data_IF_364047763153
#
_entry.id   IF_364047763153
#
_cell.length_a   1.000
_cell.length_b   1.000
_cell.length_c   1.000
_cell.angle_alpha   90.00
_cell.angle_beta   90.00
_cell.angle_gamma   90.00
#
_symmetry.space_group_name_H-M   'P 1'
#
loop_
_entity.id
_entity.type
_entity.pdbx_description
1 polymer ?
#
# COMPACT_ATOMS: atom_id res chain seq x y z
N UNK A 1 12.60 -3.00 13.30
CA UNK A 1 10.82 -2.17 14.06
C UNK A 1 9.77 -2.65 12.81
N UNK A 2 8.62 -2.91 13.41
CA UNK A 2 7.22 -3.15 12.64
C UNK A 2 6.72 -1.54 12.14
N UNK A 3 5.80 -1.95 11.06
CA UNK A 3 5.09 -0.50 10.53
C UNK A 3 4.06 -0.43 12.15
N UNK A 4 4.00 0.43 12.27
CA UNK A 4 2.66 0.68 13.29
C UNK A 4 1.71 1.05 12.59
N UNK A 5 1.91 0.90 11.24
CA UNK A 5 0.00 1.30 10.06
C UNK A 5 0.05 0.03 9.71
N UNK A 6 0.15 -1.02 10.13
CA UNK A 6 0.50 -2.53 9.23
C UNK A 6 -0.89 -3.02 9.93
N UNK A 7 -1.70 -3.20 10.55
CA UNK A 7 -2.65 -3.72 10.85
C UNK A 7 -4.10 -3.16 10.24
N UNK A 8 -3.81 -1.47 9.79
CA UNK A 8 -5.06 -1.18 9.12
C UNK A 8 -4.51 -0.53 8.31
N UNK A 9 -3.66 -1.10 7.10
CA UNK A 9 -3.04 -0.26 6.50
C UNK A 9 -3.82 -0.49 4.87
N UNK A 10 -4.62 0.65 4.54
CA UNK A 10 -5.55 0.37 3.79
C UNK A 10 -5.43 -0.39 2.33
N UNK A 11 -3.93 -0.76 2.05
CA UNK A 11 -3.28 -1.12 0.90
C UNK A 11 -3.81 -2.66 0.75
N UNK A 12 -3.86 -3.20 2.19
CA UNK A 12 -4.14 -4.86 2.23
C UNK A 12 -5.32 -5.36 1.56
N UNK A 13 -6.58 -4.83 1.57
CA UNK A 13 -8.09 -5.20 0.74
C UNK A 13 -8.29 -5.06 -0.47
N UNK A 14 -6.87 -4.61 -1.24
CA UNK A 14 -6.54 -4.26 -2.70
C UNK A 14 -5.87 -5.73 -3.29
N UNK A 15 -5.18 -6.35 -2.57
CA UNK A 15 -4.35 -7.68 -2.93
C UNK A 15 -5.34 -8.82 -3.19
N UNK A 16 -5.40 -9.21 -3.93
CA UNK A 16 -6.10 -10.20 -4.38
C UNK A 16 -5.41 -12.06 -4.14
N UNK A 17 -4.14 -11.85 -3.70
CA UNK A 17 -3.81 -13.16 -2.95
C UNK A 17 -3.19 -12.82 -2.00
N UNK A 18 -3.49 -13.67 -0.81
CA UNK A 18 -1.93 -13.35 0.44
C UNK A 18 -1.03 -13.50 -0.14
N UNK A 19 -0.40 -13.82 -0.58
CA UNK A 19 1.26 -14.31 -1.42
C UNK A 19 1.95 -12.93 -1.69
N UNK A 20 1.11 -12.37 -2.49
CA UNK A 20 1.05 -11.02 -2.89
C UNK A 20 1.39 -9.75 -1.84
N UNK A 21 0.35 -9.68 -0.70
CA UNK A 21 0.23 -9.12 0.26
C UNK A 21 1.61 -9.53 1.28
N UNK A 22 2.08 -10.83 1.59
CA UNK A 22 3.22 -10.78 1.85
C UNK A 22 4.42 -10.64 1.76
N UNK A 23 4.72 -10.91 0.17
CA UNK A 23 6.04 -9.89 -0.05
C UNK A 23 6.11 -8.34 -0.23
N UNK A 24 4.44 -7.62 0.65
CA UNK A 24 4.91 -6.36 0.73
C UNK A 24 5.32 -6.22 1.97
N UNK A 25 4.39 -6.91 2.80
CA UNK A 25 4.70 -6.66 4.18
C UNK A 25 5.88 -6.87 4.52
N UNK A 26 6.79 -8.35 4.13
CA UNK A 26 8.14 -8.26 4.36
C UNK A 26 8.71 -7.25 3.57
N UNK A 27 8.98 -6.41 2.22
CA UNK A 27 9.50 -5.59 2.16
C UNK A 27 9.27 -3.81 2.75
N UNK A 28 8.33 -3.88 3.43
CA UNK A 28 7.83 -2.50 3.30
C UNK A 28 7.54 -2.42 5.21
N UNK A 29 7.07 -3.21 5.67
CA UNK A 29 6.62 -3.50 7.20
C UNK A 29 7.43 -3.77 7.30
N UNK A 30 8.25 -4.94 7.34
CA UNK A 30 9.31 -5.74 8.43
C UNK A 30 10.41 -4.93 7.89
N UNK A 31 11.30 -5.00 7.10
CA UNK A 31 12.30 -4.37 6.13
C UNK A 31 12.91 -2.95 6.59
N UNK A 32 11.47 -1.94 6.64
CA UNK A 32 11.85 -0.83 6.65
C UNK A 32 10.91 0.22 6.28
N UNK A 33 9.78 0.40 6.96
CA UNK A 33 8.77 0.34 6.98
C UNK A 33 9.00 2.67 6.82
N UNK A 34 9.98 3.42 7.00
CA UNK A 34 9.72 4.48 7.01
C UNK A 34 9.95 4.84 5.60
N UNK A 35 11.01 3.91 4.82
CA UNK A 35 10.45 4.30 3.04
C UNK A 35 9.81 3.97 2.51
N UNK A 36 8.43 3.64 2.93
CA UNK A 36 6.99 3.38 2.59
C UNK A 36 6.51 4.69 2.34
N UNK A 37 6.33 4.90 1.05
CA UNK A 37 5.14 6.51 1.31
C UNK A 37 3.69 6.41 1.79
N UNK A 38 3.26 5.09 1.85
CA UNK A 38 2.08 5.80 2.22
C UNK A 38 2.39 5.81 4.28
N UNK A 39 3.43 5.37 4.60
CA UNK A 39 3.72 5.67 6.28
C UNK A 39 3.89 6.89 5.79
N UNK A 40 4.76 7.32 5.15
CA UNK A 40 4.86 8.64 5.43
C UNK A 40 3.96 10.07 5.54
N UNK A 41 3.09 9.33 4.70
CA UNK A 41 1.87 10.12 4.77
C UNK A 41 0.81 10.22 5.60
N UNK A 42 0.53 8.75 6.31
CA UNK A 42 -0.20 8.51 6.97
C UNK A 42 0.21 9.17 8.51
N UNK A 43 1.72 9.12 8.66
CA UNK A 43 2.42 9.84 10.18
C UNK A 43 1.87 11.36 10.19
N UNK A 44 2.08 11.90 8.29
CA UNK A 44 1.60 13.53 8.19
C UNK A 44 0.56 14.10 8.39
N UNK A 45 -0.54 13.17 8.48
CA UNK A 45 -2.04 13.07 8.54
C UNK A 45 -2.11 13.25 7.03
N UNK A 46 -1.94 12.69 6.42
CA UNK A 46 -2.44 13.34 4.83
C UNK A 46 -3.33 12.15 4.62
N UNK A 47 -4.15 12.76 3.76
CA UNK A 47 -4.53 11.06 2.86
C UNK A 47 -4.16 10.47 1.92
N UNK A 48 -4.32 9.37 2.22
CA UNK A 48 -3.70 8.49 2.06
C UNK A 48 -4.42 7.30 0.67
N UNK A 49 -4.29 7.98 -0.72
CA UNK A 49 -4.99 7.05 -1.56
C UNK A 49 -4.73 6.10 -1.49
N UNK A 50 -6.21 5.09 -2.07
CA UNK A 50 -5.95 3.47 -1.99
C UNK A 50 -4.83 3.08 -3.28
N UNK A 51 -5.00 3.90 -4.14
CA UNK A 51 -3.68 3.46 -5.15
C UNK A 51 -2.16 4.06 -4.91
N UNK A 52 -1.66 4.08 -3.85
CA UNK A 52 -0.77 4.76 -4.37
C UNK A 52 0.13 3.85 -2.99
N UNK A 53 0.95 2.73 -4.25
CA UNK A 53 1.70 1.55 -3.26
C UNK A 53 2.70 2.27 -2.59
N UNK A 54 3.63 1.21 -2.21
CA UNK A 54 4.43 1.92 -0.94
C UNK A 54 5.84 2.14 -1.48
N UNK A 55 6.50 2.31 -2.86
CA UNK A 55 7.09 2.85 -3.38
C UNK A 55 6.35 4.39 -4.37
N UNK A 56 5.51 4.66 -4.00
CA UNK A 56 5.03 6.04 -4.06
C UNK A 56 4.55 5.79 -5.74
N UNK A 57 4.71 4.50 -6.29
CA UNK A 57 3.27 4.34 -7.73
C UNK A 57 2.37 4.49 -7.52
N UNK A 58 1.41 4.73 -8.75
CA UNK A 58 0.02 4.22 -8.48
C UNK A 58 -0.32 2.54 -9.03
N UNK A 59 -0.99 2.17 -8.63
CA UNK A 59 -1.71 1.32 -9.20
C UNK A 59 -2.62 1.96 -10.48
N UNK A 60 -2.58 0.92 -11.63
CA UNK A 60 -2.92 2.05 -12.62
C UNK A 60 -4.41 1.95 -12.27
N UNK A 61 -5.15 2.90 -13.21
CA UNK A 61 -6.39 2.83 -13.00
C UNK A 61 -7.07 1.75 -13.77
N UNK A 62 -7.70 0.58 -13.52
CA UNK A 62 -8.29 -0.58 -14.47
C UNK A 62 -9.54 0.19 -15.13
N UNK A 63 -9.29 0.98 -15.74
CA UNK A 63 -10.44 1.43 -16.58
C UNK A 63 -11.38 0.16 -16.52
N UNK A 64 -12.49 0.36 -16.05
CA UNK A 64 -13.34 -1.09 -16.16
C UNK A 64 -14.24 -1.20 -17.79
N UNK A 65 -14.49 -1.84 -18.20
CA UNK A 65 -14.88 -2.51 -19.43
C UNK A 65 -15.60 -1.33 -20.49
N UNK A 66 -14.48 -0.40 -21.32
CA UNK A 66 -15.36 0.54 -22.26
C UNK A 66 -16.29 -0.06 -22.79
N UNK A 67 -17.62 0.01 -22.53
CA UNK A 67 -18.78 -0.39 -23.17
C UNK A 67 -18.92 0.34 -25.02
N UNK A 68 -18.36 -0.48 -26.02
CA UNK A 68 -18.51 0.23 -27.08
C UNK A 68 -20.27 -0.20 -27.87
#
# INVERSE_FOLDING_TARGET
>A
MACPKMADCPLFPLFGTQAFLRVWQINYCESGYERCVRYELAAEGCHVAPTVLPNGKHLPMVQGPRKG
#
